data_IF_094827818872
#
_entry.id   IF_094827818872
#
_cell.length_a   1.000
_cell.length_b   1.000
_cell.length_c   1.000
_cell.angle_alpha   90.00
_cell.angle_beta   90.00
_cell.angle_gamma   90.00
#
_symmetry.space_group_name_H-M   'P 1'
#
loop_
_entity.id
_entity.type
_entity.pdbx_description
1 polymer ?
#
# COMPACT_ATOMS: atom_id res chain seq x y z
N UNK A 1 17.96 -7.24 3.20
CA UNK A 1 17.86 -8.07 1.63
C UNK A 1 16.74 -7.40 0.77
N UNK A 2 16.89 -7.16 -0.43
CA UNK A 2 15.71 -6.18 -1.31
C UNK A 2 15.18 -7.70 -1.85
N UNK A 3 14.00 -8.08 -1.89
CA UNK A 3 13.54 -9.53 -3.07
C UNK A 3 12.81 -8.24 -4.26
N UNK A 4 13.56 -8.70 -4.83
CA UNK A 4 12.57 -8.75 -6.76
C UNK A 4 11.15 -9.33 -6.64
N UNK A 5 9.92 -8.26 -7.17
CA UNK A 5 9.24 -9.30 -7.81
C UNK A 5 9.09 -8.52 -8.92
N UNK A 6 9.01 -9.75 -9.83
CA UNK A 6 8.70 -9.76 -11.36
C UNK A 6 7.15 -9.68 -11.78
N UNK A 7 6.47 -8.38 -12.02
CA UNK A 7 5.47 -7.86 -12.38
C UNK A 7 4.92 -7.40 -13.61
N UNK A 8 5.67 -8.27 -14.39
CA UNK A 8 6.08 -8.09 -16.48
C UNK A 8 6.05 -6.67 -17.00
N UNK A 9 6.83 -5.86 -15.69
CA UNK A 9 6.67 -4.10 -16.53
C UNK A 9 8.12 -3.68 -16.21
N UNK A 10 8.83 -2.77 -16.76
CA UNK A 10 10.18 -2.61 -16.52
C UNK A 10 9.67 -0.54 -15.37
N UNK A 11 9.03 -0.37 -15.72
CA UNK A 11 8.31 1.16 -14.98
C UNK A 11 6.95 1.50 -14.38
N UNK A 12 6.70 1.75 -13.68
CA UNK A 12 5.94 2.61 -12.87
C UNK A 12 5.52 3.71 -13.30
N UNK A 13 4.15 3.72 -13.79
CA UNK A 13 3.25 5.63 -14.31
C UNK A 13 2.65 5.70 -12.91
N UNK A 14 1.68 4.94 -12.84
CA UNK A 14 0.65 5.64 -11.94
C UNK A 14 -0.29 4.53 -11.39
N UNK A 15 -0.45 4.17 -9.67
CA UNK A 15 -1.17 3.95 -9.28
C UNK A 15 -2.62 3.54 -8.49
N UNK A 16 -3.10 2.52 -8.81
CA UNK A 16 -4.39 2.80 -8.24
C UNK A 16 -4.86 2.00 -7.12
N UNK A 17 -4.79 2.98 -6.43
CA UNK A 17 -5.05 2.57 -4.95
C UNK A 17 -6.37 2.08 -4.39
N UNK A 18 -6.88 1.22 -3.70
CA UNK A 18 -7.83 0.77 -3.08
C UNK A 18 -8.05 0.27 -1.84
N UNK A 19 -8.59 0.23 -0.74
CA UNK A 19 -8.25 -0.46 0.82
C UNK A 19 -9.91 -0.31 1.47
N UNK A 20 -9.89 -1.09 2.20
CA UNK A 20 -11.03 -1.36 3.35
C UNK A 20 -12.32 -1.59 3.01
N UNK A 21 -12.30 -2.50 1.65
CA UNK A 21 -13.44 -2.79 1.37
C UNK A 21 -14.53 -3.72 1.75
N UNK A 22 -13.60 -4.74 3.13
CA UNK A 22 -14.43 -5.14 4.12
C UNK A 22 -16.05 -6.09 3.17
N UNK A 23 -15.24 -7.01 1.91
CA UNK A 23 -16.37 -7.82 1.80
C UNK A 23 -16.99 -9.10 3.30
N UNK A 24 -18.24 -8.89 3.40
CA UNK A 24 -19.10 -9.22 4.26
C UNK A 24 -19.76 -10.58 3.81
N UNK A 25 -19.67 -11.88 4.92
CA UNK A 25 -19.81 -13.34 4.33
C UNK A 25 -21.37 -13.46 3.95
N UNK A 26 -22.10 -12.91 4.32
CA UNK A 26 -23.53 -13.06 3.74
C UNK A 26 -25.04 -11.71 3.41
N UNK A 27 -24.07 -10.31 3.26
CA UNK A 27 -24.97 -9.37 3.24
C UNK A 27 -23.63 -8.70 1.79
N UNK A 28 -24.88 -7.54 1.05
CA UNK A 28 -24.08 -7.00 0.43
C UNK A 28 -23.50 -7.25 -1.37
N UNK A 29 -23.71 -8.68 -1.16
CA UNK A 29 -22.82 -9.47 -2.30
C UNK A 29 -23.34 -8.30 -3.79
N UNK A 30 -24.34 -8.43 -4.03
CA UNK A 30 -25.04 -7.96 -5.02
C UNK A 30 -24.32 -6.24 -5.09
N UNK A 31 -24.14 -5.58 -4.23
CA UNK A 31 -23.78 -3.91 -3.91
C UNK A 31 -22.20 -3.99 -4.58
N UNK A 32 -21.79 -4.72 -3.52
CA UNK A 32 -19.92 -4.96 -4.07
C UNK A 32 -19.90 -5.09 -5.26
N UNK A 33 -20.18 -6.59 -6.10
CA UNK A 33 -20.65 -6.36 -7.35
C UNK A 33 -20.84 -5.55 -8.03
N UNK A 34 -21.79 -5.00 -7.82
CA UNK A 34 -21.86 -3.46 -8.65
C UNK A 34 -21.20 -1.97 -8.43
N UNK A 35 -20.57 -2.26 -7.39
CA UNK A 35 -19.58 -1.06 -6.76
C UNK A 35 -18.26 -1.50 -7.87
N UNK A 36 -17.87 -3.01 -7.23
CA UNK A 36 -16.68 -3.25 -7.88
C UNK A 36 -16.75 -3.00 -9.55
N UNK A 37 -17.69 -3.76 -10.29
CA UNK A 37 -17.94 -3.20 -11.54
C UNK A 37 -17.78 -1.97 -12.07
N UNK A 38 -18.25 -0.81 -11.56
CA UNK A 38 -18.33 0.40 -11.76
C UNK A 38 -16.65 0.90 -11.81
N UNK A 39 -16.02 0.40 -10.28
CA UNK A 39 -14.57 1.07 -10.49
C UNK A 39 -13.92 0.26 -11.23
N UNK A 40 -13.93 -0.88 -11.52
CA UNK A 40 -13.61 -1.03 -12.59
C UNK A 40 -13.40 -0.35 -14.02
N UNK A 41 -14.38 -0.44 -14.63
CA UNK A 41 -15.16 0.82 -15.46
C UNK A 41 -14.37 1.80 -15.39
N UNK A 42 -14.26 2.49 -14.22
CA UNK A 42 -13.71 4.04 -14.27
C UNK A 42 -12.29 4.28 -14.80
N UNK A 43 -11.38 2.81 -13.67
CA UNK A 43 -10.18 2.85 -14.07
C UNK A 43 -9.81 2.52 -15.39
N UNK A 44 -10.42 1.84 -16.09
CA UNK A 44 -10.52 0.97 -17.51
C UNK A 44 -10.87 2.48 -18.48
N UNK A 45 -11.13 3.52 -17.57
CA UNK A 45 -11.09 4.42 -18.97
C UNK A 45 -9.89 5.78 -18.60
N UNK A 46 -9.04 5.49 -17.88
CA UNK A 46 -8.06 6.08 -17.73
C UNK A 46 -6.80 5.40 -17.40
N UNK A 47 -6.70 4.11 -17.58
CA UNK A 47 -5.45 3.24 -17.45
C UNK A 47 -4.61 3.06 -18.25
N UNK A 48 -3.26 3.78 -18.37
CA UNK A 48 -2.64 3.09 -19.25
C UNK A 48 -1.07 2.53 -19.26
N UNK A 49 -0.19 2.11 -20.06
CA UNK A 49 0.74 0.84 -19.71
C UNK A 49 1.34 1.56 -18.81
N UNK A 50 1.87 0.56 -18.22
CA UNK A 50 2.53 0.96 -16.79
C UNK A 50 2.52 1.37 -15.62
N UNK A 51 0.66 1.14 -15.74
CA UNK A 51 0.19 1.69 -14.42
C UNK A 51 -0.07 -0.19 -13.66
N UNK A 52 -0.39 0.72 -12.57
CA UNK A 52 -0.29 -1.07 -11.44
C UNK A 52 -2.02 -0.32 -10.71
N UNK A 53 -2.66 -1.46 -9.54
CA UNK A 53 -3.21 -1.21 -8.95
C UNK A 53 -2.44 -1.59 -7.53
N UNK A 54 -3.11 -1.16 -6.36
CA UNK A 54 -2.57 -1.31 -4.96
C UNK A 54 -3.58 -1.37 -4.11
N UNK A 55 -3.70 -3.01 -3.56
CA UNK A 55 -4.83 -3.60 -2.50
C UNK A 55 -4.12 -3.03 -1.34
N UNK A 56 -4.69 -1.97 -0.49
CA UNK A 56 -4.61 -1.92 0.49
C UNK A 56 -4.92 -2.19 1.87
N UNK A 57 -4.93 -3.58 1.79
CA UNK A 57 -5.83 -4.73 3.22
C UNK A 57 -6.59 -4.47 3.27
N UNK A 58 -7.75 -4.71 4.18
CA UNK A 58 -8.82 -5.26 4.54
C UNK A 58 -9.77 -5.10 3.67
N UNK A 59 -9.46 -6.59 2.82
CA UNK A 59 -10.10 -6.94 1.73
C UNK A 59 -11.48 -7.90 2.91
N UNK A 60 -11.61 -8.89 3.50
CA UNK A 60 -12.26 -8.98 4.19
C UNK A 60 -12.93 -8.26 5.53
N UNK A 61 -14.28 -8.52 5.52
CA UNK A 61 -15.09 -8.13 7.26
C UNK A 61 -14.48 -9.21 8.39
N UNK A 62 -14.28 -10.25 8.27
CA UNK A 62 -14.00 -11.47 9.51
C UNK A 62 -12.76 -11.93 8.66
N UNK A 63 -12.20 -12.41 9.37
CA UNK A 63 -10.81 -13.08 9.59
C UNK A 63 -10.84 -14.92 9.93
N UNK A 64 -11.63 -15.21 10.67
CA UNK A 64 -12.17 -16.41 11.36
C UNK A 64 -13.34 -17.25 10.48
N UNK A 65 -14.35 -16.27 10.17
CA UNK A 65 -15.69 -17.20 9.90
C UNK A 65 -15.52 -16.69 8.65
N UNK A 66 -16.02 -17.93 7.38
CA UNK A 66 -15.88 -17.49 6.10
C UNK A 66 -17.29 -17.71 5.15
N UNK A 67 -17.32 -17.44 4.75
CA UNK A 67 -18.45 -18.41 3.75
C UNK A 67 -18.29 -18.50 2.46
N UNK A 68 -19.01 -19.60 2.13
CA UNK A 68 -18.43 -19.76 0.21
C UNK A 68 -18.48 -18.36 -0.24
N UNK A 69 -19.83 -17.68 0.23
CA UNK A 69 -20.35 -16.53 -0.56
C UNK A 69 -19.45 -15.35 -0.49
N UNK A 70 -18.86 -15.10 0.60
CA UNK A 70 -17.81 -14.49 0.67
C UNK A 70 -16.57 -14.77 0.08
N UNK A 71 -16.28 -16.05 -0.01
CA UNK A 71 -14.95 -16.72 -1.13
C UNK A 71 -15.04 -16.53 -2.36
N UNK A 72 -16.38 -16.23 -2.74
CA UNK A 72 -16.61 -16.43 -4.21
C UNK A 72 -16.57 -14.55 -4.64
N UNK A 73 -17.07 -14.21 -3.40
CA UNK A 73 -16.69 -12.05 -3.58
C UNK A 73 -15.38 -11.80 -3.98
N UNK A 74 -14.44 -12.68 -2.89
CA UNK A 74 -13.22 -11.81 -2.87
C UNK A 74 -12.30 -12.49 -4.09
N UNK A 75 -12.75 -13.75 -4.68
CA UNK A 75 -12.47 -14.28 -6.01
C UNK A 75 -12.82 -13.47 -7.45
N UNK A 76 -13.86 -12.84 -7.28
CA UNK A 76 -14.28 -12.12 -8.54
C UNK A 76 -13.37 -10.59 -7.83
N UNK A 77 -13.94 -10.37 -6.92
CA UNK A 77 -12.94 -9.10 -6.63
C UNK A 77 -11.60 -8.81 -6.97
N UNK A 78 -10.64 -10.06 -6.46
CA UNK A 78 -8.98 -10.04 -7.39
C UNK A 78 -9.21 -10.44 -8.87
N UNK A 79 -9.87 -10.96 -9.59
CA UNK A 79 -9.86 -11.26 -10.13
C UNK A 79 -10.25 -10.16 -11.63
N UNK A 80 -11.35 -9.27 -11.04
CA UNK A 80 -11.32 -8.22 -12.15
C UNK A 80 -10.46 -6.82 -11.93
N UNK A 81 -10.11 -6.93 -10.69
CA UNK A 81 -8.60 -6.20 -10.70
C UNK A 81 -7.74 -6.69 -11.78
N UNK A 82 -7.11 -7.88 -11.47
CA UNK A 82 -6.11 -8.63 -11.60
C UNK A 82 -6.05 -9.05 -13.32
N UNK A 83 -7.29 -9.08 -13.81
CA UNK A 83 -7.38 -8.83 -15.45
C UNK A 83 -7.31 -7.49 -16.38
N UNK A 84 -7.00 -6.35 -15.02
CA UNK A 84 -6.92 -5.36 -15.70
C UNK A 84 -5.38 -4.68 -16.04
N UNK A 85 -4.80 -5.11 -15.00
CA UNK A 85 -3.53 -4.80 -14.74
C UNK A 85 -2.73 -5.06 -13.99
N UNK A 86 -1.09 -5.93 -13.41
CA UNK A 86 -0.28 -5.84 -12.52
C UNK A 86 -1.13 -5.01 -10.65
N UNK A 87 -1.08 -5.94 -9.59
CA UNK A 87 -2.06 -5.91 -8.59
C UNK A 87 -0.81 -6.27 -7.82
N UNK A 88 -0.57 -5.14 -6.42
CA UNK A 88 0.17 -5.78 -5.42
C UNK A 88 -0.92 -5.39 -4.41
N UNK A 89 -0.77 -6.52 -3.56
CA UNK A 89 -1.66 -6.77 -2.79
C UNK A 89 -1.40 -6.81 -1.09
N UNK A 90 -1.33 -5.66 -0.02
CA UNK A 90 -0.99 -6.80 1.34
C UNK A 90 -2.26 -6.64 2.15
N UNK A 91 -1.92 -7.35 3.52
CA UNK A 91 -3.23 -7.68 4.09
C UNK A 91 -3.46 -6.68 5.44
N UNK A 92 -4.50 -6.30 5.46
CA UNK A 92 -5.36 -5.74 6.69
C UNK A 92 -5.01 -6.45 7.96
N UNK A 93 -5.50 -5.72 8.67
CA UNK A 93 -6.08 -6.44 10.29
C UNK A 93 -7.23 -7.22 10.09
N UNK A 94 -7.93 -7.16 9.25
CA UNK A 94 -9.56 -7.63 9.10
C UNK A 94 -8.93 -8.95 8.76
N UNK A 95 -7.78 -9.27 7.77
CA UNK A 95 -7.44 -10.23 6.62
C UNK A 95 -6.72 -11.17 7.82
N UNK A 96 -6.15 -10.97 8.71
CA UNK A 96 -5.24 -12.00 9.85
C UNK A 96 -5.96 -11.82 11.23
N UNK A 97 -5.62 -13.11 11.58
CA UNK A 97 -5.48 -12.84 13.38
C UNK A 97 -3.93 -12.78 13.68
N UNK A 98 -4.38 -11.60 13.89
CA UNK A 98 -3.47 -10.71 14.90
C UNK A 98 -2.49 -11.27 16.23
N UNK A 99 -4.50 -11.93 17.00
CA UNK A 99 -3.81 -12.79 18.18
C UNK A 99 -3.19 -13.79 17.86
N UNK A 100 -3.49 -14.37 16.73
CA UNK A 100 -2.54 -15.93 16.79
C UNK A 100 -1.92 -15.80 15.33
N UNK A 101 -0.97 -15.29 15.05
CA UNK A 101 0.38 -15.05 14.06
C UNK A 101 0.65 -16.14 13.34
N UNK A 102 0.66 -17.38 14.24
CA UNK A 102 1.00 -18.81 13.11
C UNK A 102 -0.57 -19.44 12.73
N UNK A 103 -1.56 -18.83 12.69
CA UNK A 103 -2.48 -19.11 11.66
C UNK A 103 -2.95 -19.19 10.44
N UNK A 104 -3.03 -18.81 9.86
CA UNK A 104 -3.17 -18.97 8.24
C UNK A 104 -4.12 -17.53 8.27
N UNK A 105 -3.91 -16.56 6.97
CA UNK A 105 -4.50 -15.10 6.84
C UNK A 105 -6.20 -15.52 5.50
N UNK A 106 -6.95 -14.74 5.67
CA UNK A 106 -8.10 -15.12 5.06
C UNK A 106 -7.76 -15.34 3.87
N UNK A 107 -6.99 -14.31 3.10
CA UNK A 107 -6.67 -14.39 1.77
C UNK A 107 -5.48 -15.23 1.01
N UNK A 108 -4.78 -15.74 1.73
CA UNK A 108 -3.57 -16.93 1.40
C UNK A 108 -4.35 -18.08 0.35
N UNK A 109 -5.21 -18.83 1.33
CA UNK A 109 -6.14 -19.96 0.43
C UNK A 109 -6.47 -18.96 -0.68
N UNK A 110 -7.14 -18.44 -0.78
CA UNK A 110 -7.84 -17.29 -1.81
C UNK A 110 -6.78 -17.34 -2.55
N UNK A 111 -5.90 -16.70 -2.78
CA UNK A 111 -4.84 -16.13 -3.69
C UNK A 111 -4.26 -17.42 -4.17
N UNK A 112 -3.93 -18.46 -3.43
CA UNK A 112 -3.07 -19.38 -4.10
C UNK A 112 -3.88 -20.35 -5.24
N UNK A 113 -5.87 -20.34 -4.74
CA UNK A 113 -6.40 -20.64 -5.74
C UNK A 113 -6.63 -20.49 -6.80
N UNK A 114 -6.63 -19.10 -6.90
CA UNK A 114 -6.51 -17.82 -8.23
C UNK A 114 -5.61 -18.12 -8.77
N UNK A 115 -4.35 -18.61 -8.58
CA UNK A 115 -3.03 -18.35 -9.26
C UNK A 115 -2.79 -17.23 -10.28
N UNK A 116 -3.64 -16.33 -10.25
CA UNK A 116 -3.20 -14.94 -11.06
C UNK A 116 -1.78 -14.40 -11.59
N UNK A 117 -1.69 -14.36 -12.96
CA UNK A 117 -0.06 -14.13 -12.91
C UNK A 117 0.37 -12.77 -12.54
N UNK A 118 -0.62 -11.80 -12.75
CA UNK A 118 -1.11 -10.47 -12.17
C UNK A 118 -1.29 -10.10 -10.82
N UNK A 119 -1.50 -11.24 -9.87
CA UNK A 119 -1.88 -11.08 -8.40
C UNK A 119 -0.91 -11.03 -7.22
N UNK A 120 -0.06 -10.30 -6.98
CA UNK A 120 1.51 -10.25 -5.91
C UNK A 120 1.31 -9.94 -4.20
N UNK A 121 1.11 -11.22 -3.88
CA UNK A 121 0.34 -11.20 -2.54
C UNK A 121 1.90 -10.96 -1.59
N UNK A 122 1.99 -9.30 -0.83
CA UNK A 122 3.04 -8.92 -0.05
C UNK A 122 2.57 -9.12 0.84
N UNK A 123 2.91 -10.51 1.58
CA UNK A 123 3.17 -10.42 3.30
C UNK A 123 3.92 -9.79 4.38
N UNK A 124 4.84 -9.79 4.29
CA UNK A 124 6.13 -9.72 4.83
C UNK A 124 6.32 -8.12 5.07
N UNK A 125 6.95 -8.21 6.18
CA UNK A 125 7.82 -6.48 6.11
C UNK A 125 8.92 -6.92 5.47
N UNK A 126 9.34 -5.52 4.57
CA UNK A 126 10.56 -5.92 3.74
C UNK A 126 10.81 -4.51 2.78
N UNK A 127 11.67 -4.88 2.10
CA UNK A 127 12.39 -4.03 0.68
C UNK A 127 11.97 -4.51 -0.08
N UNK A 128 11.39 -3.91 -1.61
CA UNK A 128 10.52 -4.85 -2.55
C UNK A 128 10.42 -4.02 -3.74
N UNK A 129 11.96 -4.70 -5.03
CA UNK A 129 12.41 -3.20 -5.53
C UNK A 129 11.07 -4.59 -7.24
N UNK A 130 10.15 -3.16 -7.32
CA UNK A 130 9.11 -3.66 -8.72
C UNK A 130 9.39 -2.74 -9.29
N UNK A 131 9.72 -3.40 -10.84
CA UNK A 131 9.74 -1.97 -11.60
C UNK A 131 11.42 -1.07 -11.19
N UNK A 132 10.97 0.14 -11.41
CA UNK A 132 11.70 0.73 -11.38
C UNK A 132 11.70 1.31 -9.77
N UNK A 133 10.99 1.25 -8.69
CA UNK A 133 10.64 1.33 -8.10
C UNK A 133 10.79 0.90 -6.75
N UNK A 134 11.16 0.93 -5.43
CA UNK A 134 11.32 0.53 -4.33
C UNK A 134 10.04 0.57 -3.15
N UNK A 135 9.66 -0.52 -3.10
CA UNK A 135 8.53 -0.77 -2.10
C UNK A 135 8.71 -1.18 -0.90
N UNK A 136 8.53 -0.45 -0.29
CA UNK A 136 8.73 -0.19 1.56
C UNK A 136 7.59 -0.94 1.74
N UNK A 137 7.25 -2.59 2.44
CA UNK A 137 6.04 -2.75 3.15
C UNK A 137 6.53 -3.01 4.76
N UNK A 138 5.19 -2.26 5.45
CA UNK A 138 5.47 -2.23 6.96
C UNK A 138 4.27 -3.59 7.32
N UNK A 139 4.48 -4.53 7.31
CA UNK A 139 3.54 -5.28 7.68
C UNK A 139 2.60 -4.99 8.81
N UNK A 140 1.05 -5.09 9.33
CA UNK A 140 0.05 -4.88 9.80
C UNK A 140 0.30 -5.88 11.42
N UNK A 141 1.41 -7.14 11.10
CA UNK A 141 1.47 -7.62 11.94
C UNK A 141 3.01 -7.99 12.58
N UNK A 142 3.77 -6.87 12.02
CA UNK A 142 4.93 -6.16 12.86
C UNK A 142 4.66 -5.47 13.93
N UNK A 143 6.06 -5.16 14.71
CA UNK A 143 6.11 -4.54 15.89
C UNK A 143 7.32 -3.20 14.99
N UNK A 144 6.29 -1.58 15.89
CA UNK A 144 7.07 -0.68 15.43
C UNK A 144 8.55 -0.51 15.32
N UNK A 145 9.22 -1.10 16.11
CA UNK A 145 10.75 -1.12 15.99
C UNK A 145 11.77 -2.02 14.43
N UNK A 146 10.73 -2.70 14.60
CA UNK A 146 11.16 -3.62 13.07
C UNK A 146 11.18 -2.86 12.05
N UNK A 147 10.03 -2.26 11.96
CA UNK A 147 9.44 -0.90 10.74
C UNK A 147 11.17 0.39 10.81
N UNK A 148 11.45 0.46 11.52
CA UNK A 148 12.39 1.58 11.79
C UNK A 148 13.33 0.95 10.97
N UNK A 149 13.87 -0.29 11.80
CA UNK A 149 14.87 -0.89 10.74
C UNK A 149 14.64 -1.11 9.59
N UNK A 150 13.37 -1.74 8.99
CA UNK A 150 13.42 -1.49 7.48
C UNK A 150 13.65 -0.30 6.70
N UNK A 151 13.15 0.57 7.74
CA UNK A 151 13.08 2.37 6.48
C UNK A 151 15.02 2.75 6.70
N UNK A 152 15.59 2.67 8.05
CA UNK A 152 16.93 2.96 7.68
C UNK A 152 17.55 2.12 6.80
N UNK A 153 17.31 0.31 6.60
CA UNK A 153 17.58 -0.11 5.74
C UNK A 153 17.79 0.84 3.86
N UNK A 154 16.38 1.41 3.76
CA UNK A 154 16.10 1.78 2.90
C UNK A 154 16.48 3.29 2.45
N UNK A 155 17.19 4.16 3.19
CA UNK A 155 17.76 4.61 3.20
C UNK A 155 19.05 5.11 2.16
N UNK A 156 19.67 3.93 2.50
CA UNK A 156 20.85 3.30 1.82
C UNK A 156 20.59 2.96 0.37
N UNK A 157 19.02 3.22 -0.08
CA UNK A 157 18.75 2.69 -1.94
C UNK A 157 18.74 4.14 -2.08
N UNK A 158 19.72 4.80 -2.97
CA UNK A 158 19.26 6.07 -3.54
C UNK A 158 18.60 6.34 -4.62
N UNK A 159 19.19 5.17 -5.71
CA UNK A 159 18.89 5.12 -6.93
C UNK A 159 17.45 4.78 -7.59
N UNK A 160 16.81 4.40 -6.47
CA UNK A 160 15.16 4.10 -6.74
C UNK A 160 14.17 4.87 -5.99
N UNK A 161 13.25 5.50 -6.64
CA UNK A 161 11.71 5.96 -6.00
C UNK A 161 11.53 5.04 -4.81
N UNK A 162 11.04 5.63 -4.06
CA UNK A 162 9.92 4.81 -2.75
C UNK A 162 9.35 4.91 -2.55
N UNK A 163 8.49 3.88 -2.50
CA UNK A 163 6.82 4.03 -1.90
C UNK A 163 6.65 3.42 -0.71
N UNK A 164 6.11 3.66 0.06
CA UNK A 164 6.09 2.50 1.27
C UNK A 164 4.46 2.73 1.70
N UNK A 165 3.98 1.19 2.04
CA UNK A 165 2.86 0.54 2.10
C UNK A 165 2.79 0.26 3.69
N UNK A 166 1.55 0.49 4.39
CA UNK A 166 0.71 0.45 5.38
C UNK A 166 -0.26 0.63 5.34
N UNK A 167 -0.48 -0.53 5.87
CA UNK A 167 -2.02 -0.97 6.65
C UNK A 167 -1.80 -0.78 8.35
N UNK A 168 -3.21 0.63 9.09
CA UNK A 168 -2.89 0.72 10.28
C UNK A 168 -2.88 2.23 10.62
N UNK A 169 -3.74 2.27 11.78
CA UNK A 169 -3.69 3.67 12.47
C UNK A 169 -2.14 4.13 12.49
N UNK A 170 -2.39 5.41 11.48
CA UNK A 170 -1.39 6.14 11.48
C UNK A 170 -1.62 8.22 12.50
N UNK A 171 -0.70 8.10 13.23
CA UNK A 171 -0.46 9.31 13.82
C UNK A 171 -1.30 10.27 13.21
N UNK A 172 -2.22 11.35 13.38
CA UNK A 172 -3.16 12.34 13.21
C UNK A 172 -3.81 11.63 12.04
N UNK A 173 -4.49 10.84 11.37
CA UNK A 173 -4.96 10.15 10.96
C UNK A 173 -6.34 11.00 11.66
N UNK A 174 -7.32 11.00 10.68
CA UNK A 174 -8.78 11.82 11.04
C UNK A 174 -9.48 10.50 10.41
N UNK A 175 -10.88 9.97 11.23
CA UNK A 175 -11.74 9.22 11.29
C UNK A 175 -12.95 10.29 10.43
N UNK A 176 -14.03 9.73 10.08
CA UNK A 176 -15.09 9.69 9.46
C UNK A 176 -16.36 10.84 9.98
N UNK A 177 -16.60 10.37 11.45
CA UNK A 177 -16.89 10.78 12.50
C UNK A 177 -16.07 12.20 13.36
N UNK A 178 -14.92 12.61 12.47
CA UNK A 178 -14.00 14.08 12.75
C UNK A 178 -12.86 13.56 13.99
N UNK A 179 -12.36 12.56 14.42
CA UNK A 179 -11.79 11.91 15.35
C UNK A 179 -10.51 11.99 14.91
N UNK A 180 -9.44 12.63 15.63
CA UNK A 180 -8.09 12.21 15.39
C UNK A 180 -7.58 11.05 15.57
N UNK A 181 -6.75 10.31 15.46
CA UNK A 181 -5.92 9.08 16.05
C UNK A 181 -4.50 9.59 16.70
N UNK A 182 -4.41 9.29 17.56
CA UNK A 182 -3.21 9.28 18.26
C UNK A 182 -2.49 8.02 18.34
N UNK A 183 -1.52 7.80 17.70
CA UNK A 183 -0.62 7.14 17.66
C UNK A 183 1.31 7.39 17.66
N UNK A 184 1.88 7.08 18.69
CA UNK A 184 3.03 7.45 18.85
C UNK A 184 4.28 6.30 18.23
N UNK A 185 3.77 5.36 17.79
CA UNK A 185 4.53 4.37 17.39
C UNK A 185 4.77 4.33 15.66
N UNK A 186 3.40 4.97 14.95
CA UNK A 186 3.43 4.82 13.64
C UNK A 186 3.37 6.76 13.24
N UNK A 187 3.87 7.24 13.20
CA UNK A 187 3.68 8.94 13.07
C UNK A 187 4.41 9.28 11.39
N UNK A 188 3.49 10.50 11.04
CA UNK A 188 3.83 10.98 9.73
C UNK A 188 5.55 11.05 9.68
N UNK A 189 5.90 11.22 10.58
CA UNK A 189 7.59 11.53 10.70
C UNK A 189 8.57 10.26 10.29
N UNK A 190 7.86 9.24 11.21
CA UNK A 190 8.56 7.55 10.55
C UNK A 190 9.00 7.89 8.99
N UNK A 191 7.42 8.04 8.37
CA UNK A 191 7.84 7.69 6.99
C UNK A 191 8.95 8.38 6.51
N UNK A 192 9.02 9.71 7.04
CA UNK A 192 9.99 10.88 6.20
C UNK A 192 11.57 10.33 6.41
N UNK A 193 11.59 9.48 7.38
CA UNK A 193 12.90 8.68 7.72
C UNK A 193 13.65 8.43 6.00
N UNK A 194 13.27 7.64 5.79
CA UNK A 194 13.05 7.23 4.42
C UNK A 194 13.08 8.25 2.92
N UNK A 195 13.30 9.27 3.07
CA UNK A 195 12.77 10.13 1.74
C UNK A 195 11.75 9.56 0.96
N UNK A 196 10.43 9.14 1.15
CA UNK A 196 9.36 8.31 0.23
C UNK A 196 8.87 9.57 -0.62
N UNK A 197 8.62 9.30 -1.93
CA UNK A 197 7.73 9.91 -2.90
C UNK A 197 6.55 10.01 -2.68
N UNK A 198 5.99 8.64 -1.70
CA UNK A 198 4.73 8.39 -1.71
C UNK A 198 4.31 7.20 -0.46
N UNK A 199 3.65 7.98 0.19
CA UNK A 199 2.80 6.50 1.22
C UNK A 199 1.62 6.21 0.90
N UNK A 200 1.50 4.75 0.76
CA UNK A 200 0.24 4.72 0.47
C UNK A 200 -0.44 3.82 1.98
N UNK A 201 -1.10 3.70 2.16
CA UNK A 201 -2.45 3.61 3.61
C UNK A 201 -3.69 2.88 3.64
N UNK A 202 -4.05 2.09 4.52
CA UNK A 202 -5.34 1.23 4.63
C UNK A 202 -5.44 1.40 5.98
N UNK A 203 -7.05 1.41 6.58
CA UNK A 203 -7.09 1.26 8.15
C UNK A 203 -7.85 2.65 8.18
N UNK A 204 -7.92 3.54 6.82
CA UNK A 204 -8.23 5.14 7.54
C UNK A 204 -9.39 5.17 6.89
N UNK A 205 -10.73 5.15 7.22
CA UNK A 205 -12.43 4.68 6.82
C UNK A 205 -12.90 6.32 6.48
N UNK A 206 -11.12 7.38 6.18
CA UNK A 206 -12.08 8.94 5.48
C UNK A 206 -11.73 8.45 4.20
N UNK A 207 -12.65 8.43 3.16
CA UNK A 207 -12.05 8.60 1.82
C UNK A 207 -11.01 9.79 1.25
N UNK A 208 -10.26 9.31 0.35
CA UNK A 208 -9.21 10.55 -0.08
C UNK A 208 -8.90 11.41 0.48
N UNK A 209 -8.46 11.05 1.74
CA UNK A 209 -7.51 11.83 3.12
C UNK A 209 -5.82 11.44 2.71
N UNK A 210 -5.53 13.15 2.50
CA UNK A 210 -3.95 13.15 2.45
C UNK A 210 -3.78 13.59 3.58
N UNK A 211 -2.25 12.78 4.26
CA UNK A 211 -2.26 13.20 5.93
C UNK A 211 -0.98 14.02 5.42
N UNK A 212 -0.20 13.63 4.64
CA UNK A 212 1.21 15.11 4.43
C UNK A 212 0.93 15.13 2.74
N UNK A 213 2.05 16.33 2.13
CA UNK A 213 2.23 16.50 0.91
C UNK A 213 3.48 16.66 1.12
N UNK A 214 4.26 16.45 -0.13
CA UNK A 214 5.76 16.91 -0.32
C UNK A 214 5.94 17.42 -1.58
N UNK A 215 6.43 18.90 -1.52
CA UNK A 215 6.91 19.51 -2.30
C UNK A 215 8.54 19.57 -2.85
N UNK A 216 8.23 18.87 -4.01
CA UNK A 216 10.03 18.88 -3.94
C UNK A 216 9.95 20.52 -4.95
N UNK A 217 10.88 21.47 -4.52
CA UNK A 217 11.27 23.00 -5.14
C UNK A 217 12.73 22.26 -5.37
N UNK A 218 12.83 22.47 -7.22
CA UNK A 218 14.08 22.08 -7.75
C UNK A 218 14.39 23.65 -7.76
N UNK A 219 15.93 24.39 -7.75
CA UNK A 219 16.33 25.94 -7.77
C UNK A 219 17.67 25.56 -8.04
N UNK A 220 17.98 26.19 -9.03
CA UNK A 220 18.95 26.94 -9.74
C UNK A 220 19.82 27.46 -8.81
N UNK A 221 20.92 27.50 -8.19
CA UNK A 221 21.63 28.73 -7.74
C UNK A 221 23.19 28.50 -8.30
N UNK A 222 23.53 29.61 -7.76
CA UNK A 222 25.34 29.71 -8.05
C UNK A 222 26.22 29.24 -7.03
N UNK A 223 27.44 28.76 -7.47
CA UNK A 223 28.17 27.52 -6.86
C UNK A 223 28.47 28.09 -5.21
N UNK A 224 28.49 29.69 -5.08
CA UNK A 224 28.98 30.58 -4.10
C UNK A 224 27.52 30.02 -3.36
N UNK A 225 26.13 30.23 -3.50
CA UNK A 225 24.87 29.65 -2.54
C UNK A 225 25.24 28.17 -1.79
N UNK A 226 26.01 27.33 -2.27
CA UNK A 226 25.57 25.79 -2.12
C UNK A 226 25.76 25.91 -0.96
N UNK A 227 26.96 26.43 -0.25
CA UNK A 227 26.33 26.16 1.08
C UNK A 227 25.83 26.70 2.31
N UNK A 228 25.14 27.73 1.81
CA UNK A 228 23.97 28.60 2.36
C UNK A 228 22.56 27.33 2.20
N UNK A 229 22.27 26.60 1.23
CA UNK A 229 21.74 25.79 1.01
C UNK A 229 21.74 24.89 1.45
N UNK A 230 22.40 23.74 1.65
CA UNK A 230 23.35 22.40 2.45
C UNK A 230 22.74 22.35 3.82
N UNK A 231 23.53 24.02 4.51
CA UNK A 231 22.84 24.36 5.91
C UNK A 231 21.29 24.00 6.30
N UNK A 232 20.73 24.93 4.93
CA UNK A 232 18.98 24.74 5.44
C UNK A 232 18.46 23.56 4.74
N UNK A 233 19.30 22.50 4.56
CA UNK A 233 18.71 20.88 4.42
C UNK A 233 18.38 20.72 3.33
N UNK A 234 18.92 21.58 2.16
CA UNK A 234 18.77 21.08 0.70
C UNK A 234 19.43 20.35 0.57
N UNK A 235 19.67 19.25 -0.47
CA UNK A 235 20.28 18.24 -1.94
C UNK A 235 20.70 18.50 -2.91
N UNK A 236 21.71 18.61 -2.97
CA UNK A 236 22.67 18.65 -4.45
C UNK A 236 22.56 17.27 -5.12
N UNK A 237 21.22 17.73 -6.18
CA UNK A 237 20.74 16.63 -7.53
C UNK A 237 21.40 17.14 -8.75
N UNK A 238 22.89 15.71 -8.66
CA UNK A 238 23.48 16.22 -9.80
C UNK A 238 22.91 14.99 -11.22
#
# INVERSE_FOLDING_TARGET
>A
MIEKIDIGIDKINKIYHIADVHIRNLKRHQEYKTVFQRTVESIKSSIEENDIIFLAGDIVHAKTDMTPELVQSVQEFFKMFSDLAPVILIAGNHDMNLNNKSRLDALTPIVNAIKHTNLHYIKQSGLFQIADKLFIHLAVNDRPAHYLTILESAKQITHLDKIVLHHGAVDKASTDIGFCISNDHVTLEMFNSCNPKMVLLGDIHKPNQSLQEYQEELIEIDESEISAYLNAGWQIIT
#
